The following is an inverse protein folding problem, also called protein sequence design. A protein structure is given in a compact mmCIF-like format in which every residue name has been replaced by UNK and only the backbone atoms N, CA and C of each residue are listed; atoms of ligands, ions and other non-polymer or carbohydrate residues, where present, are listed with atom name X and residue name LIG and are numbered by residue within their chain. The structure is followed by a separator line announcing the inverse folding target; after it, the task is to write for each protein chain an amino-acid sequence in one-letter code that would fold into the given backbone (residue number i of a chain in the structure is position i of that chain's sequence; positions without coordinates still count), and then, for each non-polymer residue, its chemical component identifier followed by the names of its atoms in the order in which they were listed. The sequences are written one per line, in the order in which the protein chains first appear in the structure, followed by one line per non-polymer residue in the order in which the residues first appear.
data_IF_702699108097
#
_entry.id   IF_702699108097
#
_cell.length_a   1.000
_cell.length_b   1.000
_cell.length_c   1.000
_cell.angle_alpha   90.00
_cell.angle_beta   90.00
_cell.angle_gamma   90.00
#
_symmetry.space_group_name_H-M   'P 1'
#
loop_
_entity.id
_entity.type
_entity.pdbx_description
1 polymer ?
#
# COMPACT_ATOMS: atom_id res chain seq x y z
N UNK A 1 -9.94 -21.52 -20.65
CA UNK A 1 -10.10 -21.08 -19.65
C UNK A 1 -10.16 -19.66 -19.46
N UNK A 2 -8.80 -19.22 -19.87
CA UNK A 2 -7.94 -17.77 -20.04
C UNK A 2 -8.13 -16.88 -20.98
N UNK A 3 -8.79 -17.41 -22.15
CA UNK A 3 -9.73 -17.08 -22.97
C UNK A 3 -10.88 -16.11 -22.56
N UNK A 4 -11.22 -17.13 -21.91
CA UNK A 4 -12.89 -17.40 -21.42
C UNK A 4 -12.79 -16.03 -20.45
N UNK A 5 -11.61 -15.36 -19.97
CA UNK A 5 -11.69 -14.05 -18.74
C UNK A 5 -11.19 -13.03 -19.67
N UNK A 6 -10.40 -13.01 -20.74
CA UNK A 6 -10.38 -12.14 -21.73
C UNK A 6 -12.14 -11.75 -22.59
N UNK A 7 -12.96 -12.64 -22.68
CA UNK A 7 -14.18 -12.29 -23.06
C UNK A 7 -14.86 -12.04 -21.93
N UNK A 8 -14.45 -12.00 -21.12
CA UNK A 8 -15.52 -10.96 -19.86
C UNK A 8 -15.30 -10.03 -20.36
N UNK A 9 -16.37 -9.21 -20.11
CA UNK A 9 -16.03 -7.13 -19.98
C UNK A 9 -14.91 -6.47 -19.13
N UNK A 10 -13.99 -7.09 -18.85
CA UNK A 10 -13.06 -6.21 -18.32
C UNK A 10 -12.14 -5.34 -18.65
N UNK A 11 -12.63 -4.96 -19.77
CA UNK A 11 -11.38 -3.68 -20.96
C UNK A 11 -11.21 -2.40 -20.26
N UNK A 12 -12.52 -1.88 -19.59
CA UNK A 12 -12.69 -0.99 -18.77
C UNK A 12 -12.19 -0.83 -17.43
N UNK A 13 -11.76 -1.90 -16.82
CA UNK A 13 -11.07 -2.32 -15.44
C UNK A 13 -9.77 -2.19 -16.55
N UNK A 14 -9.00 -3.14 -16.90
CA UNK A 14 -8.01 -3.43 -17.14
C UNK A 14 -7.44 -2.39 -17.67
N UNK A 15 -8.45 -1.44 -18.84
CA UNK A 15 -8.14 0.37 -19.37
C UNK A 15 -6.98 0.36 -18.47
N UNK A 16 -8.09 0.94 -17.27
CA UNK A 16 -8.12 1.62 -16.18
C UNK A 16 -6.76 1.38 -15.53
N UNK A 17 -6.25 0.53 -14.67
CA UNK A 17 -5.19 -0.37 -14.64
C UNK A 17 -4.09 0.47 -15.60
N UNK A 18 -4.21 0.02 -16.69
CA UNK A 18 -3.12 0.38 -17.79
C UNK A 18 -2.67 1.51 -17.92
N UNK A 19 -3.57 2.72 -17.78
CA UNK A 19 -3.63 4.08 -17.45
C UNK A 19 -3.14 4.90 -16.50
N UNK A 20 -3.13 4.25 -15.18
CA UNK A 20 -2.58 4.51 -14.04
C UNK A 20 -1.48 4.55 -13.75
N UNK A 21 -1.42 3.23 -14.45
CA UNK A 21 0.46 2.64 -14.17
C UNK A 21 1.01 3.59 -15.52
N UNK A 22 0.56 3.66 -16.50
CA UNK A 22 1.31 5.04 -17.16
C UNK A 22 1.32 6.35 -16.61
N UNK A 23 0.56 6.38 -16.66
CA UNK A 23 0.92 7.80 -15.25
C UNK A 23 2.09 8.11 -14.57
N UNK A 24 1.74 6.98 -13.80
CA UNK A 24 2.83 6.69 -12.84
C UNK A 24 4.30 6.83 -13.12
N UNK A 25 4.61 6.17 -14.54
CA UNK A 25 5.44 5.73 -15.23
C UNK A 25 6.33 7.01 -15.91
N UNK A 26 5.11 8.00 -16.32
CA UNK A 26 5.39 9.02 -16.59
C UNK A 26 5.95 10.53 -15.94
N UNK A 27 5.41 9.96 -14.43
CA UNK A 27 5.34 10.89 -13.95
C UNK A 27 4.83 12.14 -13.25
N UNK A 28 3.10 11.58 -14.30
CA UNK A 28 2.33 12.70 -14.11
C UNK A 28 1.45 12.43 -12.92
N UNK A 29 1.54 13.65 -12.02
CA UNK A 29 1.04 13.95 -10.71
C UNK A 29 -0.61 14.11 -11.06
N UNK A 30 -0.49 14.99 -12.00
CA UNK A 30 -1.88 15.34 -12.25
C UNK A 30 -2.77 14.48 -12.55
N UNK A 31 -2.63 13.83 -13.23
CA UNK A 31 -3.42 12.20 -13.76
C UNK A 31 -3.65 11.82 -12.21
N UNK A 32 -2.61 10.95 -11.38
CA UNK A 32 -2.46 10.28 -10.43
C UNK A 32 -3.25 10.80 -9.56
N UNK A 33 -3.38 12.31 -9.08
CA UNK A 33 -4.26 13.24 -8.42
C UNK A 33 -5.78 12.65 -8.82
N UNK A 34 -6.02 12.79 -10.16
CA UNK A 34 -7.59 12.51 -10.22
C UNK A 34 -7.17 10.58 -10.06
N UNK A 35 -6.49 10.07 -10.64
CA UNK A 35 -7.17 8.64 -10.68
C UNK A 35 -7.44 8.52 -9.00
N UNK A 36 -6.72 9.14 -8.03
CA UNK A 36 -7.06 8.58 -6.54
C UNK A 36 -8.41 8.87 -5.73
N UNK A 37 -9.00 9.44 -7.13
CA UNK A 37 -10.48 9.80 -6.37
C UNK A 37 -11.56 8.97 -7.52
N UNK A 38 -10.80 7.98 -7.78
CA UNK A 38 -12.04 7.01 -8.95
C UNK A 38 -12.71 6.28 -8.00
N UNK A 39 -13.93 5.96 -8.55
CA UNK A 39 -14.80 5.12 -7.93
C UNK A 39 -14.09 3.39 -7.74
N UNK A 40 -13.27 3.26 -8.89
CA UNK A 40 -12.62 1.60 -8.78
C UNK A 40 -11.21 1.54 -7.62
N UNK A 41 -11.30 0.81 -6.61
CA UNK A 41 -10.52 0.68 -5.94
C UNK A 41 -9.02 0.21 -6.03
N UNK A 42 -8.68 -0.23 -7.02
CA UNK A 42 -7.88 -0.64 -7.70
C UNK A 42 -6.82 0.73 -8.58
N UNK A 43 -7.97 1.17 -9.23
CA UNK A 43 -7.25 2.24 -9.42
C UNK A 43 -7.06 3.60 -8.50
N UNK A 44 -7.12 3.90 -7.33
CA UNK A 44 -7.02 4.29 -6.34
C UNK A 44 -6.08 3.75 -5.62
N UNK A 45 -5.81 2.27 -5.43
CA UNK A 45 -4.52 1.82 -4.63
C UNK A 45 -3.12 2.22 -5.76
N UNK A 46 -3.28 2.04 -6.98
CA UNK A 46 -1.74 2.19 -7.79
C UNK A 46 -2.11 3.77 -7.84
N UNK A 47 -2.85 4.95 -8.16
CA UNK A 47 -2.62 6.19 -7.60
C UNK A 47 -1.52 6.52 -6.20
N UNK A 48 -2.24 5.92 -5.16
CA UNK A 48 -1.70 6.02 -3.74
C UNK A 48 0.02 5.64 -3.70
N UNK A 49 0.34 4.33 -4.63
CA UNK A 49 1.68 3.70 -5.08
C UNK A 49 2.61 4.66 -5.85
N UNK A 50 1.82 5.08 -7.02
CA UNK A 50 2.80 6.03 -7.77
C UNK A 50 2.64 6.92 -6.90
N UNK A 51 2.13 8.10 -6.07
CA UNK A 51 1.84 9.28 -5.63
C UNK A 51 3.51 9.26 -4.60
N UNK A 52 3.28 7.95 -4.31
CA UNK A 52 4.51 8.01 -3.04
C UNK A 52 5.63 7.45 -3.88
N UNK A 53 5.54 6.61 -5.09
CA UNK A 53 7.04 6.45 -5.29
C UNK A 53 7.62 7.90 -6.19
N UNK A 54 6.64 8.33 -6.58
CA UNK A 54 7.06 9.54 -7.35
C UNK A 54 7.39 10.65 -6.24
N UNK A 55 7.16 10.73 -5.19
CA UNK A 55 7.32 11.68 -4.21
C UNK A 55 6.58 12.77 -4.65
N UNK A 56 5.52 12.44 -5.01
CA UNK A 56 4.53 14.04 -5.81
C UNK A 56 4.04 14.86 -4.88
N UNK A 57 4.87 16.21 -4.56
CA UNK A 57 4.32 16.90 -3.37
C UNK A 57 3.19 17.68 -3.04
N UNK A 58 2.05 17.88 -4.28
CA UNK A 58 0.87 17.80 -3.95
C UNK A 58 0.31 16.58 -3.62
N UNK A 59 0.35 15.43 -3.94
CA UNK A 59 -0.14 14.37 -3.05
C UNK A 59 -0.31 14.21 -1.47
N UNK A 60 0.13 14.95 -1.16
CA UNK A 60 -0.13 14.28 0.39
C UNK A 60 -1.35 14.53 1.20
N UNK A 61 -2.06 15.87 0.76
CA UNK A 61 -3.29 16.24 1.26
C UNK A 61 -4.48 15.24 0.31
N UNK A 62 -4.52 14.71 -0.83
CA UNK A 62 -4.75 13.58 -1.14
C UNK A 62 -4.84 12.08 -0.77
N UNK A 63 -2.97 11.68 0.20
CA UNK A 63 -2.97 10.49 0.36
C UNK A 63 -3.48 10.70 2.21
N UNK A 64 -3.70 11.84 2.75
CA UNK A 64 -4.07 11.86 3.88
C UNK A 64 -5.71 11.65 3.93
N UNK A 65 -6.56 11.56 2.87
CA UNK A 65 -7.84 11.10 2.69
C UNK A 65 -7.87 9.93 2.25
N UNK A 66 -7.29 9.37 1.38
CA UNK A 66 -6.83 7.92 1.10
C UNK A 66 -6.27 6.69 2.64
N UNK A 67 -5.70 7.45 3.66
CA UNK A 67 -5.79 6.50 4.55
C UNK A 67 -7.10 6.49 5.57
N UNK A 68 -8.12 6.61 5.16
CA UNK A 68 -9.98 6.56 5.33
C UNK A 68 -10.66 5.59 4.86
N UNK A 69 -9.76 5.19 3.36
CA UNK A 69 -10.59 4.78 2.45
C UNK A 69 -10.84 3.40 2.95
N UNK A 70 -12.28 3.37 2.73
CA UNK A 70 -13.04 1.78 2.83
C UNK A 70 -11.99 0.58 2.47
N UNK A 71 -11.26 0.39 1.57
CA UNK A 71 -10.53 -0.68 1.33
C UNK A 71 -9.21 -0.49 1.73
N UNK A 72 -9.06 -1.46 2.76
CA UNK A 72 -7.83 -1.29 4.01
C UNK A 72 -6.17 -1.73 2.77
N UNK A 73 -6.38 -2.25 2.05
CA UNK A 73 -5.27 -1.95 1.14
C UNK A 73 -4.65 -1.22 0.61
N UNK A 74 -5.68 0.35 0.39
CA UNK A 74 -5.61 1.35 -0.18
C UNK A 74 -4.94 2.43 1.15
N UNK A 75 -5.36 2.11 1.67
CA UNK A 75 -5.00 2.88 3.77
C UNK A 75 -3.36 2.33 4.12
N UNK A 76 -2.96 1.39 3.23
CA UNK A 76 -1.88 0.70 3.58
C UNK A 76 -0.76 1.21 2.57
N UNK A 77 -1.41 1.39 1.74
CA UNK A 77 -0.55 1.87 0.37
C UNK A 77 -0.55 3.48 0.77
N UNK A 78 -1.56 4.45 0.80
CA UNK A 78 -1.31 5.59 0.95
C UNK A 78 -0.97 5.98 2.81
N UNK A 79 -0.85 5.26 3.67
CA UNK A 79 0.31 5.69 4.82
C UNK A 79 1.78 5.32 4.07
N UNK A 80 1.87 4.07 3.15
CA UNK A 80 3.65 4.15 2.79
C UNK A 80 3.77 5.34 2.00
N UNK A 81 2.68 5.82 1.47
CA UNK A 81 2.95 6.64 0.07
C UNK A 81 3.41 8.09 1.24
N UNK A 82 2.72 8.68 2.23
CA UNK A 82 3.02 9.86 2.75
C UNK A 82 3.94 9.36 3.96
N UNK A 83 4.79 8.10 4.01
CA UNK A 83 6.20 7.96 4.25
C UNK A 83 7.25 8.46 3.49
N UNK A 84 7.30 8.19 2.81
CA UNK A 84 7.91 8.66 1.30
C UNK A 84 7.94 9.65 0.85
N UNK A 85 7.12 10.74 1.25
CA UNK A 85 6.93 11.74 1.28
C UNK A 85 7.40 12.29 2.57
N UNK A 86 8.06 11.98 4.24
CA UNK A 86 8.28 12.71 4.72
C UNK A 86 7.50 13.02 5.67
N UNK A 87 6.52 12.29 5.63
CA UNK A 87 5.57 12.32 6.43
C UNK A 87 5.06 11.07 7.73
N UNK A 88 5.80 10.82 8.92
CA UNK A 88 5.57 9.69 9.44
C UNK A 88 4.32 9.62 10.50
N UNK A 89 2.95 10.27 10.05
CA UNK A 89 2.15 11.05 11.11
C UNK A 89 1.18 9.29 11.13
N UNK A 90 1.16 8.73 10.01
CA UNK A 90 0.62 7.42 9.97
C UNK A 90 0.90 6.23 9.93
N UNK A 91 2.33 6.34 10.55
CA UNK A 91 3.10 4.62 10.47
C UNK A 91 2.43 3.49 11.50
N UNK A 92 1.57 4.36 12.16
CA UNK A 92 0.39 3.43 13.04
C UNK A 92 -0.27 2.90 12.77
N UNK A 93 -1.01 3.37 11.71
CA UNK A 93 -2.04 2.42 10.74
C UNK A 93 -1.34 1.45 9.90
N UNK A 94 0.33 1.34 9.36
CA UNK A 94 0.56 0.39 8.90
C UNK A 94 0.52 -1.06 9.96
N UNK A 95 1.30 -0.59 11.44
CA UNK A 95 1.22 -1.60 12.51
C UNK A 95 -0.27 -1.82 12.58
N UNK A 96 -1.51 -0.99 12.83
CA UNK A 96 -2.70 -2.10 12.79
C UNK A 96 -2.91 -2.61 11.74
N UNK A 97 -2.67 -2.71 10.51
CA UNK A 97 -2.89 -3.87 9.87
C UNK A 97 -2.00 -5.13 9.44
N UNK A 98 -1.07 -5.19 10.15
CA UNK A 98 -0.20 -6.57 10.22
C UNK A 98 -0.78 -7.70 10.28
N UNK A 99 -1.61 -7.66 10.94
CA UNK A 99 -2.67 -9.13 11.57
C UNK A 99 -3.71 -8.54 10.71
N UNK A 100 -3.81 -8.33 9.70
CA UNK A 100 -5.22 -8.02 9.00
C UNK A 100 -6.26 -9.58 8.57
N UNK A 101 -7.47 -9.89 8.47
CA UNK A 101 -7.50 -10.49 8.54
C UNK A 101 -7.35 -11.42 6.92
N UNK A 102 -7.35 -10.62 5.66
CA UNK A 102 -7.26 -10.11 4.80
C UNK A 102 -5.53 -10.37 4.80
N UNK A 103 -4.84 -11.87 3.92
CA UNK A 103 -3.79 -11.69 4.32
C UNK A 103 -3.03 -11.13 3.40
N UNK A 104 -3.30 -10.76 1.86
CA UNK A 104 -2.61 -9.33 1.49
C UNK A 104 -2.40 -7.84 1.91
N UNK A 105 -3.23 -7.45 2.79
CA UNK A 105 -3.65 -6.51 3.45
C UNK A 105 -2.54 -6.77 4.51
N UNK A 106 -2.21 -7.86 5.58
CA UNK A 106 -1.47 -7.61 6.25
C UNK A 106 0.44 -8.14 5.72
N UNK A 107 0.25 -8.43 4.86
CA UNK A 107 1.41 -8.84 3.74
C UNK A 107 2.15 -7.83 3.13
N UNK A 108 0.99 -6.50 3.00
CA UNK A 108 1.41 -5.39 2.42
C UNK A 108 1.44 -4.39 3.92
N UNK A 109 1.14 -4.46 4.93
CA UNK A 109 1.63 -3.60 5.62
C UNK A 109 3.00 -3.88 6.02
N UNK A 110 3.54 -5.09 6.46
CA UNK A 110 4.49 -5.64 6.74
C UNK A 110 5.75 -5.47 5.75
N UNK A 111 5.46 -5.53 4.57
CA UNK A 111 6.49 -5.13 3.59
C UNK A 111 6.42 -3.59 4.07
N UNK A 112 5.49 -3.00 3.64
CA UNK A 112 5.90 -1.15 3.80
C UNK A 112 6.81 -0.87 5.26
N UNK A 113 6.70 -1.69 6.38
CA UNK A 113 7.45 -1.48 7.37
C UNK A 113 8.58 -1.97 7.12
N UNK A 114 9.00 -2.64 6.43
CA UNK A 114 10.23 -3.31 6.21
C UNK A 114 11.06 -2.13 5.36
N UNK A 115 10.15 -1.31 4.50
CA UNK A 115 10.99 -0.59 3.75
C UNK A 115 11.30 0.65 4.52
N UNK A 116 10.21 0.83 5.58
CA UNK A 116 10.82 2.10 6.47
C UNK A 116 11.77 2.07 7.06
N UNK A 117 12.77 0.98 6.74
CA UNK A 117 13.75 0.16 8.04
C UNK A 117 13.96 0.18 9.79
N UNK A 118 14.84 1.20 9.80
CA UNK A 118 14.64 1.62 11.30
C UNK A 118 13.58 2.22 12.27
N UNK A 119 13.17 2.98 11.39
CA UNK A 119 12.32 3.43 11.66
C UNK A 119 10.77 2.91 11.91
N UNK A 120 10.13 1.78 11.79
CA UNK A 120 9.73 0.67 12.33
C UNK A 120 10.12 0.08 13.60
N UNK A 121 11.35 0.23 14.43
CA UNK A 121 12.00 -0.41 15.54
C UNK A 121 11.22 -0.21 16.48
N UNK A 122 10.29 1.13 16.69
CA UNK A 122 9.66 1.69 17.82
C UNK A 122 8.15 0.59 17.79
N UNK A 123 8.11 0.14 17.29
CA UNK A 123 7.03 -1.04 16.41
C UNK A 123 7.08 -2.50 16.71
N UNK A 124 8.48 -3.05 17.40
CA UNK A 124 9.10 -3.95 17.25
C UNK A 124 8.00 -4.85 17.95
N UNK A 125 7.65 -4.74 19.12
CA UNK A 125 6.61 -5.94 20.10
C UNK A 125 5.52 -6.28 19.26
N UNK A 126 4.71 -5.24 18.80
CA UNK A 126 3.41 -5.28 17.70
C UNK A 126 3.88 -6.64 16.45
N UNK A 127 5.01 -5.83 15.70
CA UNK A 127 5.50 -6.95 14.67
C UNK A 127 5.94 -8.45 15.06
N UNK A 128 6.52 -8.34 16.25
CA UNK A 128 7.05 -9.62 16.69
C UNK A 128 5.37 -10.78 16.94
N UNK A 129 4.14 -9.81 17.23
CA UNK A 129 3.11 -10.78 17.70
C UNK A 129 2.60 -11.34 16.09
N UNK A 130 3.23 -10.72 14.86
CA UNK A 130 2.92 -11.21 13.68
C UNK A 130 3.84 -12.95 13.39
N UNK A 131 4.71 -13.67 14.34
CA UNK A 131 5.25 -14.19 13.86
C UNK A 131 4.05 -15.50 14.87
N UNK A 132 2.91 -15.68 14.80
CA UNK A 132 2.24 -16.28 15.00
C UNK A 132 0.74 -16.29 14.29
N UNK A 133 1.07 -15.39 13.35
CA UNK A 133 0.03 -15.56 12.18
C UNK A 133 -0.28 -17.16 11.43
N UNK A 134 -1.49 -17.03 11.14
CA UNK A 134 -1.35 -18.33 10.50
C UNK A 134 -0.76 -18.19 8.93
N UNK A 135 -0.35 -17.24 8.28
CA UNK A 135 0.27 -17.27 7.06
C UNK A 135 1.64 -17.16 7.43
N UNK A 136 2.21 -18.30 6.63
CA UNK A 136 3.76 -18.26 6.67
C UNK A 136 4.44 -17.06 6.44
N UNK A 137 4.24 -16.45 4.88
CA UNK A 137 4.61 -15.02 4.50
C UNK A 137 4.66 -13.70 5.84
N UNK A 138 3.94 -13.94 6.33
CA UNK A 138 3.76 -13.19 7.41
C UNK A 138 4.87 -13.20 8.56
N UNK A 139 4.92 -14.52 9.25
CA UNK A 139 5.73 -15.33 10.22
C UNK A 139 7.27 -14.92 9.87
N UNK A 140 7.55 -15.41 8.43
CA UNK A 140 8.71 -14.83 7.88
C UNK A 140 9.17 -13.62 8.30
N UNK A 141 8.69 -12.47 7.27
CA UNK A 141 9.01 -11.13 7.48
C UNK A 141 8.55 -10.89 8.64
N UNK A 142 7.98 -11.07 10.07
CA UNK A 142 7.68 -10.51 11.11
C UNK A 142 9.45 -10.49 11.90
N UNK A 143 9.52 -12.15 11.42
CA UNK A 143 10.73 -12.84 12.41
C UNK A 143 12.09 -12.00 11.42
N UNK A 144 12.96 -11.88 10.60
CA UNK A 144 13.68 -11.01 10.15
C UNK A 144 13.58 -9.57 10.39
N UNK A 145 12.69 -8.83 10.68
CA UNK A 145 12.18 -7.44 11.01
C UNK A 145 12.69 -7.75 12.26
N UNK A 146 12.18 -8.58 13.28
CA UNK A 146 12.93 -8.44 14.75
C UNK A 146 13.55 -8.76 15.06
N UNK A 147 14.57 -9.71 14.23
CA UNK A 147 15.84 -10.20 14.36
C UNK A 147 16.76 -9.24 13.79
N UNK A 148 16.43 -8.56 12.72
CA UNK A 148 17.73 -7.45 12.32
C UNK A 148 17.04 -6.17 13.70
N UNK A 149 16.17 -6.32 14.49
CA UNK A 149 16.14 -4.75 15.41
C UNK A 149 16.77 -5.33 16.90
N UNK A 150 17.63 -6.45 16.93
CA UNK A 150 17.97 -6.95 18.15
C UNK A 150 19.10 -5.99 18.78
#
# INVERSE_FOLDING_TARGET
KYLAFLDNDHSGQTRRLIDVITAGEANDGAKLLEYAKSPDPSTRYWAAVWLGVNKTADGKATLLKLTADPVPAIRVAAAQALYRLGDPSKLKLLVEHINDPNLLVGMFALRAIEELGDAGKVHRAKIAAAQKSKYEFSRRIARRLTTKWR
#
